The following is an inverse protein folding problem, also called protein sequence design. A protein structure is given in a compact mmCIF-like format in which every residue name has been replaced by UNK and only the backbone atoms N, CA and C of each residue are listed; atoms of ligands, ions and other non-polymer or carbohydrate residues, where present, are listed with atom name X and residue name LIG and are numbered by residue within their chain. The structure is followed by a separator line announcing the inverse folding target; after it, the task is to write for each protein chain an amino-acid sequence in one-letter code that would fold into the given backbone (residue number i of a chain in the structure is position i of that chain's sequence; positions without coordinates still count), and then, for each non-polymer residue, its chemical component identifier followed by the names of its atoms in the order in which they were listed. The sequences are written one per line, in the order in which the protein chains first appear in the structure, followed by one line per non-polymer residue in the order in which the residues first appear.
data_IF_986030407663
#
_entry.id   IF_986030407663
#
_cell.length_a   1.000
_cell.length_b   1.000
_cell.length_c   1.000
_cell.angle_alpha   90.00
_cell.angle_beta   90.00
_cell.angle_gamma   90.00
#
_symmetry.space_group_name_H-M   'P 1'
#
loop_
_entity.id
_entity.type
_entity.pdbx_description
1 polymer ?
#
# COMPACT_ATOMS: atom_id res chain seq x y z
N UNK A 1 -7.14 10.02 8.27
CA UNK A 1 -7.46 8.69 8.07
C UNK A 1 -5.78 7.97 7.34
N UNK A 2 -6.01 6.64 7.72
CA UNK A 2 -4.47 5.99 7.64
C UNK A 2 -3.52 6.73 6.31
N UNK A 3 -3.87 6.95 5.03
CA UNK A 3 -2.92 7.86 4.25
C UNK A 3 -3.06 9.08 4.23
N UNK A 4 -3.28 9.89 5.20
CA UNK A 4 -3.44 11.33 5.68
C UNK A 4 -4.13 12.37 4.12
N UNK A 5 -5.44 11.77 3.29
CA UNK A 5 -5.45 12.66 2.09
C UNK A 5 -6.81 13.04 2.52
N UNK A 6 -7.40 12.82 3.48
CA UNK A 6 -8.99 13.67 3.29
C UNK A 6 -9.24 14.67 3.98
N UNK A 7 -8.38 16.00 4.35
CA UNK A 7 -7.68 17.16 4.54
C UNK A 7 -7.87 17.78 3.12
N UNK A 8 -6.75 17.22 1.84
CA UNK A 8 -6.31 17.68 0.93
C UNK A 8 -7.36 17.44 0.19
N UNK A 9 -7.75 16.21 -0.18
CA UNK A 9 -8.84 15.93 -1.54
C UNK A 9 -10.06 15.66 -0.74
N UNK A 10 -10.79 16.94 -1.32
CA UNK A 10 -12.65 16.73 -1.22
C UNK A 10 -13.49 15.31 -2.35
N UNK A 11 -12.64 14.83 -3.17
CA UNK A 11 -13.13 13.95 -3.90
C UNK A 11 -11.93 12.37 -3.70
N UNK A 12 -12.84 11.37 -2.84
CA UNK A 12 -12.40 10.16 -2.31
C UNK A 12 -12.92 9.44 -3.24
N UNK A 13 -12.30 8.15 -3.30
CA UNK A 13 -10.28 7.68 -2.75
C UNK A 13 -9.36 8.57 -3.53
N UNK A 14 -8.66 9.09 -3.14
CA UNK A 14 -7.45 9.53 -4.10
C UNK A 14 -6.68 8.06 -4.42
N UNK A 15 -6.43 8.13 -5.94
CA UNK A 15 -6.04 7.34 -6.03
C UNK A 15 -3.94 7.51 -6.52
N UNK A 16 -3.43 8.80 -6.55
CA UNK A 16 -2.15 8.20 -6.93
C UNK A 16 -1.42 8.45 -5.20
N UNK A 17 -0.53 7.77 -5.88
CA UNK A 17 0.79 7.11 -4.46
C UNK A 17 1.23 8.50 -4.06
N UNK A 18 1.60 9.12 -4.84
CA UNK A 18 2.72 10.00 -4.56
C UNK A 18 1.88 11.42 -3.50
N UNK A 19 0.84 11.34 -3.26
CA UNK A 19 -0.35 12.06 -2.56
C UNK A 19 -0.08 11.44 -1.45
N UNK A 20 -0.05 10.30 -0.90
CA UNK A 20 0.00 10.00 0.46
C UNK A 20 1.09 9.82 1.57
N UNK A 21 0.54 9.89 3.02
CA UNK A 21 1.23 10.03 3.79
C UNK A 21 2.04 11.15 4.09
N UNK A 22 1.35 12.53 3.23
CA UNK A 22 2.04 13.73 3.51
C UNK A 22 1.73 14.61 4.27
N UNK A 23 0.31 14.43 4.89
CA UNK A 23 -0.04 15.13 6.90
C UNK A 23 1.11 14.58 7.98
N UNK A 24 1.32 15.81 8.66
CA UNK A 24 1.88 15.89 10.02
C UNK A 24 1.24 14.89 10.42
N UNK A 25 0.44 14.23 10.54
CA UNK A 25 -0.52 12.91 11.42
C UNK A 25 -0.53 12.22 10.33
N UNK A 26 0.23 11.24 9.99
CA UNK A 26 -0.37 9.91 8.65
C UNK A 26 0.10 8.54 9.97
N UNK A 27 -0.62 7.57 9.19
CA UNK A 27 0.07 6.27 9.34
C UNK A 27 1.24 6.07 9.01
N UNK A 28 2.65 5.88 10.10
CA UNK A 28 3.01 6.12 9.93
C UNK A 28 4.24 4.69 9.66
N UNK A 29 3.11 3.59 10.45
CA UNK A 29 4.19 2.31 10.15
C UNK A 29 3.35 1.60 8.90
N UNK A 30 2.29 2.11 8.25
CA UNK A 30 2.08 1.76 6.51
C UNK A 30 3.17 2.11 5.81
N UNK A 31 3.44 3.97 6.04
CA UNK A 31 4.25 4.79 5.23
C UNK A 31 5.76 4.40 4.88
N UNK A 32 6.45 3.58 6.06
CA UNK A 32 7.58 3.11 6.19
C UNK A 32 7.79 1.96 5.14
N UNK A 33 6.30 0.96 5.89
CA UNK A 33 6.13 -0.45 5.04
C UNK A 33 6.20 -0.32 3.33
N UNK A 34 5.01 0.67 3.24
CA UNK A 34 5.43 1.11 1.82
C UNK A 34 6.91 1.53 1.26
N UNK A 35 7.37 2.67 2.14
CA UNK A 35 8.64 3.11 1.19
C UNK A 35 9.74 2.23 1.20
N UNK A 36 9.66 0.62 1.95
CA UNK A 36 10.80 0.37 1.97
C UNK A 36 10.86 -1.67 0.83
N UNK A 37 9.05 -1.61 0.66
CA UNK A 37 8.75 -2.82 -0.17
C UNK A 37 9.37 -2.49 -1.66
N UNK A 38 9.81 -3.15 -2.32
CA UNK A 38 10.58 -3.11 -3.89
C UNK A 38 9.52 -2.37 -5.06
N UNK A 39 8.46 -2.73 -4.98
CA UNK A 39 6.98 -2.45 -5.61
C UNK A 39 6.13 -1.71 -5.03
N UNK A 40 6.78 -1.21 -3.86
CA UNK A 40 5.77 -0.35 -2.91
C UNK A 40 4.21 -0.74 -2.72
N UNK A 41 4.14 -1.66 -2.87
CA UNK A 41 3.14 -2.55 -1.94
C UNK A 41 2.78 -2.69 -0.98
N UNK A 42 2.29 -3.09 -0.31
CA UNK A 42 1.98 -3.49 1.35
C UNK A 42 0.28 -3.82 2.12
N UNK A 43 0.63 -4.79 2.64
CA UNK A 43 -0.92 -4.61 3.33
C UNK A 43 -0.74 -3.82 4.97
N UNK A 44 -0.51 -3.10 4.85
CA UNK A 44 -0.20 -2.68 6.39
C UNK A 44 -1.68 -1.99 7.27
N UNK A 45 -2.52 -2.16 6.70
CA UNK A 45 -3.61 -1.64 7.27
C UNK A 45 -4.88 -2.46 6.03
N UNK A 46 -6.46 -2.98 7.25
CA UNK A 46 -7.14 -3.57 6.38
C UNK A 46 -7.56 -3.44 4.91
N UNK A 47 -7.57 -2.19 4.69
CA UNK A 47 -8.34 -1.41 3.65
C UNK A 47 -6.98 -0.90 2.55
N UNK A 48 -5.83 -1.40 2.72
CA UNK A 48 -5.11 -0.88 2.03
C UNK A 48 -5.24 -1.07 0.11
N UNK A 49 -5.82 -2.19 -0.30
CA UNK A 49 -6.22 -2.27 -1.44
C UNK A 49 -7.35 -1.66 -1.84
N UNK A 50 -7.66 -0.33 -1.31
CA UNK A 50 -8.04 0.79 -2.04
C UNK A 50 -6.48 1.42 -2.88
N UNK A 51 -7.31 1.85 -4.21
CA UNK A 51 -6.17 2.14 -5.15
C UNK A 51 -4.98 1.59 -5.24
N UNK A 52 -5.64 -0.42 -5.05
CA UNK A 52 -4.68 -0.97 -5.95
C UNK A 52 -3.30 -1.24 -4.78
N UNK A 53 -3.19 -0.89 -3.78
CA UNK A 53 -1.81 -0.43 -2.91
C UNK A 53 -1.27 -1.80 -2.10
N UNK A 54 -2.12 -2.45 -1.60
CA UNK A 54 -2.19 -4.38 -2.12
C UNK A 54 -1.14 -4.85 -2.63
N UNK A 55 -0.20 -5.67 -1.92
CA UNK A 55 0.69 -6.96 -2.87
C UNK A 55 0.06 -8.06 -2.84
N UNK A 56 -1.07 -7.96 -3.51
CA UNK A 56 -2.05 -9.08 -4.05
C UNK A 56 -1.94 -9.50 -5.91
N UNK A 57 -1.48 -10.79 -5.53
CA UNK A 57 -1.46 -11.34 -7.36
C UNK A 57 -2.59 -12.16 -7.17
N UNK A 58 -3.17 -12.10 -8.60
CA UNK A 58 -4.05 -13.50 -9.04
C UNK A 58 -4.20 -13.37 -10.01
N UNK A 59 -4.45 -14.72 -10.65
CA UNK A 59 -5.02 -15.82 -11.79
C UNK A 59 -5.43 -16.16 -12.12
N UNK A 60 -7.03 -16.19 -12.99
CA UNK A 60 -7.92 -16.77 -13.29
C UNK A 60 -8.19 -18.55 -13.40
N UNK A 61 -7.07 -18.88 -14.10
CA UNK A 61 -6.55 -19.72 -14.76
C UNK A 61 -4.84 -20.14 -13.99
N UNK A 62 -4.78 -20.68 -12.86
CA UNK A 62 -3.30 -20.37 -12.55
C UNK A 62 -2.42 -21.73 -12.82
N UNK A 63 -1.23 -22.07 -13.10
CA UNK A 63 -0.67 -23.15 -13.17
C UNK A 63 0.31 -23.32 -12.38
N UNK A 64 0.86 -22.50 -11.55
CA UNK A 64 1.70 -22.52 -10.31
C UNK A 64 1.87 -21.38 -9.46
N UNK A 65 2.12 -21.50 -7.82
CA UNK A 65 2.29 -20.90 -7.10
C UNK A 65 3.64 -21.10 -6.64
N UNK A 66 4.40 -19.72 -6.24
CA UNK A 66 5.54 -20.01 -5.38
C UNK A 66 5.57 -18.56 -4.03
N UNK A 67 6.38 -19.22 -2.83
CA UNK A 67 6.93 -18.11 -2.14
C UNK A 67 8.65 -18.73 -1.68
N UNK A 68 8.89 -17.25 -1.72
CA UNK A 68 10.37 -17.02 -1.81
C UNK A 68 10.32 -16.50 0.16
N UNK A 69 11.18 -16.84 1.01
CA UNK A 69 11.81 -16.33 2.77
C UNK A 69 13.15 -15.92 2.10
N UNK A 70 12.98 -14.51 2.40
CA UNK A 70 13.70 -13.60 1.97
C UNK A 70 14.76 -13.42 3.29
N UNK A 71 15.92 -12.93 3.39
CA UNK A 71 17.15 -13.15 4.27
C UNK A 71 16.42 -11.22 4.54
N UNK A 72 17.16 -11.03 6.18
CA UNK A 72 17.43 -10.07 6.99
C UNK A 72 18.82 -9.29 6.29
N UNK A 73 18.43 -8.03 5.73
CA UNK A 73 19.38 -7.16 4.80
C UNK A 73 19.34 -6.13 5.73
#
# INVERSE_FOLDING_TARGET
MNRSTLVDFSNQPTTDPSQFYRGDRTNHYARVIHADMADKKAYAFPFDNVANQEPLVADSNPRSAGIEIGPFN
#
